data_IF_813067975939
#
_entry.id   IF_813067975939
#
_cell.length_a   1.000
_cell.length_b   1.000
_cell.length_c   1.000
_cell.angle_alpha   90.00
_cell.angle_beta   90.00
_cell.angle_gamma   90.00
#
_symmetry.space_group_name_H-M   'P 1'
#
loop_
_entity.id
_entity.type
_entity.pdbx_description
1 polymer ?
#
# COMPACT_ATOMS: atom_id res chain seq x y z
N UNK A 1 7.20 -6.56 22.95
CA UNK A 1 6.14 -5.61 22.21
C UNK A 1 5.83 -6.05 20.82
N UNK A 2 4.55 -5.93 20.62
CA UNK A 2 3.83 -6.33 19.00
C UNK A 2 3.96 -5.55 18.28
N UNK A 3 4.97 -5.97 17.21
CA UNK A 3 4.90 -5.31 16.06
C UNK A 3 3.63 -6.02 14.92
N UNK A 4 3.33 -4.56 14.53
CA UNK A 4 2.66 -4.79 13.45
C UNK A 4 2.94 -4.37 11.85
N UNK A 5 2.77 -4.58 10.82
CA UNK A 5 3.32 -4.84 9.50
C UNK A 5 1.65 -4.58 8.87
N UNK A 6 2.33 -3.48 8.53
CA UNK A 6 1.07 -3.30 7.25
C UNK A 6 1.81 -2.76 5.83
N UNK A 7 1.25 -2.45 4.85
CA UNK A 7 1.62 -2.18 3.58
C UNK A 7 0.65 -1.29 2.66
N UNK A 8 1.49 0.19 2.46
CA UNK A 8 0.32 0.85 1.60
C UNK A 8 1.23 0.59 -0.07
N UNK A 9 0.30 1.38 -1.01
CA UNK A 9 0.46 0.84 -2.14
C UNK A 9 0.23 2.38 -3.03
N UNK A 10 1.64 2.57 -4.04
CA UNK A 10 1.83 3.72 -4.41
C UNK A 10 1.97 3.98 -5.78
N UNK A 11 1.88 4.46 -6.65
CA UNK A 11 2.08 4.72 -8.11
C UNK A 11 3.84 4.51 -8.29
N UNK A 12 4.46 3.59 -9.04
CA UNK A 12 6.22 4.14 -9.35
C UNK A 12 6.72 5.32 -10.32
N UNK A 13 5.76 6.05 -10.58
CA UNK A 13 6.12 7.71 -11.31
C UNK A 13 5.15 8.55 -10.92
N UNK A 14 3.98 8.34 -10.29
CA UNK A 14 3.19 9.38 -9.72
C UNK A 14 2.99 9.39 -8.27
N UNK A 15 3.14 10.79 -7.36
CA UNK A 15 3.03 10.62 -5.95
C UNK A 15 1.10 10.42 -5.85
N UNK A 16 0.83 9.33 -6.12
CA UNK A 16 -0.60 9.00 -6.38
C UNK A 16 -0.56 7.39 -5.06
N UNK A 17 -1.06 7.29 -4.43
CA UNK A 17 -1.69 6.37 -3.45
C UNK A 17 -3.04 5.54 -3.55
N UNK A 18 -2.73 4.53 -3.41
CA UNK A 18 -3.97 3.70 -3.43
C UNK A 18 -5.25 3.73 -2.58
N UNK A 19 -6.41 4.36 -2.42
CA UNK A 19 -7.27 4.39 -1.35
C UNK A 19 -8.41 3.14 -0.88
N UNK A 20 -8.23 2.27 -1.56
CA UNK A 20 -9.31 1.15 -1.32
C UNK A 20 -8.52 0.02 -1.72
N UNK A 21 -9.20 -0.97 -1.48
CA UNK A 21 -8.88 -2.49 -1.60
C UNK A 21 -9.31 -3.03 -2.68
N UNK A 22 -9.12 -3.17 -3.60
CA UNK A 22 -9.66 -3.90 -5.00
C UNK A 22 -9.92 -5.58 -4.81
N UNK A 23 -10.91 -5.55 -5.27
CA UNK A 23 -11.19 -7.43 -4.93
C UNK A 23 -11.51 -7.89 -5.98
N UNK A 24 -12.16 -9.46 -6.44
CA UNK A 24 -12.78 -9.68 -7.54
C UNK A 24 -14.37 -9.32 -7.62
N UNK A 25 -15.03 -9.04 -6.91
CA UNK A 25 -16.13 -8.17 -7.03
C UNK A 25 -16.18 -6.84 -7.23
N UNK A 26 -15.28 -6.25 -6.66
CA UNK A 26 -14.64 -4.93 -7.17
C UNK A 26 -13.54 -4.56 -7.43
N UNK A 27 -13.04 -4.60 -8.07
CA UNK A 27 -11.54 -4.69 -8.71
C UNK A 27 -11.59 -2.69 -9.38
N UNK A 28 -11.73 -2.30 -9.27
CA UNK A 28 -11.77 -0.60 -9.29
C UNK A 28 -10.86 -0.49 -8.46
N UNK A 29 -9.59 0.38 -8.78
CA UNK A 29 -8.50 0.85 -7.91
C UNK A 29 -8.66 2.46 -7.89
N UNK A 30 -8.94 2.95 -6.56
CA UNK A 30 -8.99 4.31 -6.26
C UNK A 30 -7.48 4.41 -5.31
N UNK A 31 -7.42 6.52 -6.18
CA UNK A 31 -6.43 6.74 -6.15
C UNK A 31 -6.46 8.13 -5.44
N UNK A 32 -5.16 8.77 -4.41
CA UNK A 32 -5.23 9.76 -3.89
C UNK A 32 -4.01 10.41 -3.99
N UNK A 33 -3.86 11.99 -3.94
CA UNK A 33 -2.75 12.20 -3.85
C UNK A 33 -1.94 12.42 -2.27
N UNK A 34 -3.18 12.37 -1.63
CA UNK A 34 -3.22 12.59 -0.14
C UNK A 34 -2.59 11.02 0.74
N UNK A 35 -1.29 11.26 1.26
CA UNK A 35 -0.76 9.82 1.86
C UNK A 35 -1.65 9.67 2.95
N UNK A 36 -2.70 10.41 3.77
CA UNK A 36 -3.25 9.80 4.86
C UNK A 36 -4.67 8.79 4.76
N UNK A 37 -4.91 9.21 2.89
CA UNK A 37 -6.08 8.57 2.95
C UNK A 37 -5.30 7.21 1.99
N UNK A 38 -4.18 6.69 1.91
CA UNK A 38 -3.75 5.45 1.82
C UNK A 38 -4.27 4.41 2.39
N UNK A 39 -4.69 3.17 2.28
CA UNK A 39 -5.38 2.28 2.67
C UNK A 39 -4.07 1.32 3.41
N UNK A 40 -3.75 0.53 4.11
CA UNK A 40 -2.92 -0.39 4.80
C UNK A 40 -3.58 -1.63 4.39
N UNK A 41 -2.99 -2.44 3.75
CA UNK A 41 -3.13 -3.63 3.83
C UNK A 41 -2.16 -4.69 5.05
N UNK A 42 -2.44 -5.60 5.24
CA UNK A 42 -1.95 -6.83 6.37
C UNK A 42 -0.91 -7.40 5.33
N UNK A 43 -1.44 -7.52 4.44
CA UNK A 43 0.35 -8.40 2.88
C UNK A 43 -0.39 -7.63 1.48
N UNK A 44 0.61 -8.34 1.01
CA UNK A 44 0.23 -7.65 -0.49
C UNK A 44 -0.32 -9.02 -0.85
N UNK A 45 -0.85 -10.20 -0.81
CA UNK A 45 -1.38 -11.03 -1.47
C UNK A 45 -2.73 -10.78 -1.18
N UNK A 46 -3.01 -9.95 -0.23
CA UNK A 46 -4.55 -9.07 -0.42
C UNK A 46 -4.81 -7.91 -1.54
N UNK A 47 -3.79 -7.81 -2.16
CA UNK A 47 -3.62 -6.43 -3.04
C UNK A 47 -3.70 -7.25 -3.98
N UNK A 48 -4.95 -7.30 -4.91
CA UNK A 48 -5.29 -7.24 -6.46
C UNK A 48 -5.20 -6.25 -7.17
N UNK A 49 -3.55 -5.50 -7.30
CA UNK A 49 -2.86 -4.40 -7.93
C UNK A 49 -1.49 -4.80 -8.67
N UNK A 50 -1.32 -4.72 -9.71
CA UNK A 50 -0.29 -4.60 -10.59
C UNK A 50 0.87 -4.02 -10.07
N UNK A 51 1.93 -4.88 -9.12
CA UNK A 51 3.25 -4.31 -8.72
C UNK A 51 3.90 -4.09 -9.98
N UNK A 52 3.83 -4.18 -11.45
CA UNK A 52 4.77 -3.49 -12.53
C UNK A 52 4.62 -2.53 -12.30
N UNK A 53 3.90 -1.68 -12.08
CA UNK A 53 3.50 -0.22 -11.85
C UNK A 53 3.39 0.37 -10.70
N UNK A 54 3.06 -0.43 -9.58
CA UNK A 54 2.84 -0.23 -8.30
C UNK A 54 4.18 -0.19 -7.61
N UNK A 55 4.25 0.34 -6.43
CA UNK A 55 5.47 -0.05 -5.26
C UNK A 55 5.00 -0.42 -3.82
N UNK A 56 5.07 -1.14 -3.63
CA UNK A 56 4.54 -1.45 -1.70
C UNK A 56 5.09 -0.17 -1.00
N UNK A 57 4.97 0.46 0.14
CA UNK A 57 5.82 0.95 1.44
C UNK A 57 4.95 0.32 2.38
N UNK A 58 6.13 -0.39 3.13
CA UNK A 58 5.92 -1.25 4.37
C UNK A 58 6.07 -0.23 5.44
N UNK A 59 4.81 -0.36 5.79
CA UNK A 59 4.39 0.22 7.61
C UNK A 59 4.86 -0.82 8.65
N UNK A 60 5.71 -0.12 9.32
CA UNK A 60 5.65 -0.98 10.67
C UNK A 60 5.63 -0.15 11.70
N UNK A 61 5.03 -0.50 12.86
CA UNK A 61 4.45 0.37 13.95
C UNK A 61 4.67 -0.62 15.47
N UNK A 62 5.33 -0.34 16.14
CA UNK A 62 6.21 -0.86 17.09
C UNK A 62 6.14 0.38 18.32
N UNK A 63 6.36 1.48 18.51
CA UNK A 63 6.35 2.13 19.22
C UNK A 63 6.44 4.19 18.99
N UNK A 64 7.06 3.75 17.48
CA UNK A 64 7.55 4.66 16.25
C UNK A 64 7.04 4.65 14.74
N UNK A 65 5.93 5.10 13.77
CA UNK A 65 5.50 4.68 12.59
C UNK A 65 7.14 4.25 11.84
N UNK A 66 7.55 3.75 11.14
CA UNK A 66 8.81 3.50 9.97
C UNK A 66 7.77 2.91 8.67
N UNK A 67 8.52 3.90 7.70
CA UNK A 67 8.00 3.70 6.13
C UNK A 67 9.07 3.56 5.14
N UNK A 68 9.08 2.41 4.84
CA UNK A 68 10.00 1.87 4.24
C UNK A 68 9.55 1.57 2.38
N UNK A 69 9.89 2.20 1.33
CA UNK A 69 10.03 1.97 -0.34
C UNK A 69 10.39 0.19 -0.45
N UNK A 70 9.36 -0.27 -0.62
CA UNK A 70 10.34 -1.43 -1.20
C UNK A 70 9.62 -1.92 -2.50
N UNK A 71 10.86 -1.97 -3.38
CA UNK A 71 10.36 -2.50 -4.57
C UNK A 71 10.50 -3.93 -5.45
N UNK A 72 9.55 -3.91 -6.47
CA UNK A 72 9.62 -5.49 -6.27
C UNK A 72 10.03 -5.93 -7.67
N UNK A 73 11.25 -6.11 -7.90
CA UNK A 73 11.71 -6.79 -9.20
C UNK A 73 10.96 -7.67 -10.24
#
# INVERSE_FOLDING_TARGET
>A
MKETVTYLIKHKTLPIYVTNKPSDNNPEISYSTQFSRAREYNGLDEAKIDMTTHKAIKHTHIEDDKYEEIEYD
#
